data_IF_690188083841
#
_entry.id   IF_690188083841
#
_cell.length_a   1.000
_cell.length_b   1.000
_cell.length_c   1.000
_cell.angle_alpha   90.00
_cell.angle_beta   90.00
_cell.angle_gamma   90.00
#
_symmetry.space_group_name_H-M   'P 1'
#
loop_
_entity.id
_entity.type
_entity.pdbx_description
1 polymer ?
#
# COMPACT_ATOMS: atom_id res chain seq x y z
N UNK A 1 0.53 -9.80 14.00
CA UNK A 1 1.87 -10.02 14.25
C UNK A 1 2.14 -10.28 12.80
N UNK A 2 3.29 -9.66 12.05
CA UNK A 2 3.38 -10.44 10.98
C UNK A 2 3.88 -11.93 11.00
N UNK A 3 3.76 -12.52 9.75
CA UNK A 3 4.29 -14.21 9.46
C UNK A 3 5.72 -13.57 9.28
N UNK A 4 5.63 -12.92 8.68
CA UNK A 4 7.31 -12.61 8.28
C UNK A 4 8.20 -11.58 8.42
N UNK A 5 8.79 -11.00 8.62
CA UNK A 5 10.12 -9.95 8.85
C UNK A 5 9.50 -9.10 7.93
N UNK A 6 9.31 -7.83 8.64
CA UNK A 6 9.07 -6.48 8.12
C UNK A 6 10.35 -5.81 7.49
N UNK A 7 10.37 -5.19 6.24
CA UNK A 7 11.20 -5.00 5.58
C UNK A 7 10.69 -3.02 5.84
N UNK A 8 12.02 -2.07 6.98
CA UNK A 8 11.81 -0.97 6.74
C UNK A 8 12.21 -0.20 6.19
N UNK A 9 13.99 -0.87 5.82
CA UNK A 9 14.97 -0.37 5.19
C UNK A 9 14.95 -0.61 3.53
N UNK A 10 15.13 0.31 2.88
CA UNK A 10 15.73 -0.35 1.44
C UNK A 10 16.75 -0.38 1.19
N UNK A 11 17.86 -0.63 1.56
CA UNK A 11 18.98 -0.37 1.15
C UNK A 11 19.66 -0.30 0.46
N UNK A 12 20.48 -0.66 -0.52
CA UNK A 12 20.39 -0.37 -2.27
C UNK A 12 19.23 -0.50 -3.26
N UNK A 13 17.98 -0.82 -2.95
CA UNK A 13 17.01 -0.80 -4.18
C UNK A 13 16.43 0.03 -4.54
N UNK A 14 16.80 0.87 -5.56
CA UNK A 14 16.22 2.15 -5.68
C UNK A 14 14.84 2.16 -5.73
N UNK A 15 14.17 1.35 -6.61
CA UNK A 15 12.78 1.02 -6.48
C UNK A 15 11.83 1.14 -4.31
N UNK A 16 12.38 0.44 -3.81
CA UNK A 16 12.06 0.51 -2.61
C UNK A 16 12.17 1.76 -1.97
N UNK A 17 13.10 2.44 -1.94
CA UNK A 17 13.68 3.89 -1.16
C UNK A 17 12.52 5.32 -1.54
N UNK A 18 12.35 4.72 -3.47
CA UNK A 18 11.29 5.60 -4.05
C UNK A 18 9.65 5.62 -3.35
N UNK A 19 9.90 4.13 -3.52
CA UNK A 19 7.80 3.72 -2.92
C UNK A 19 8.42 4.08 -1.24
N UNK A 20 9.23 3.84 -0.53
CA UNK A 20 9.18 4.18 0.72
C UNK A 20 8.83 5.77 1.59
N UNK A 21 9.77 6.38 0.74
CA UNK A 21 9.65 7.51 1.08
C UNK A 21 8.51 8.72 0.36
N UNK A 22 7.48 8.23 -0.40
CA UNK A 22 6.94 8.52 -0.97
C UNK A 22 5.74 7.91 -0.28
N UNK A 23 5.65 6.54 0.37
CA UNK A 23 4.84 6.31 1.27
C UNK A 23 4.76 7.30 3.10
N UNK A 24 6.02 7.70 3.19
CA UNK A 24 6.58 8.46 4.46
C UNK A 24 5.97 9.84 4.47
N UNK A 25 6.42 10.71 2.91
CA UNK A 25 5.57 11.41 3.01
C UNK A 25 4.21 11.81 2.98
N UNK A 26 3.59 10.35 2.67
CA UNK A 26 1.77 10.57 2.50
C UNK A 26 1.12 10.33 4.04
N UNK A 27 1.75 9.53 4.39
CA UNK A 27 1.05 8.81 6.22
C UNK A 27 2.16 8.76 7.16
N UNK A 28 3.27 9.05 7.09
CA UNK A 28 3.79 9.71 8.46
C UNK A 28 5.13 8.18 8.43
N UNK A 29 4.84 7.06 8.16
CA UNK A 29 5.58 5.61 8.10
C UNK A 29 4.83 4.78 7.16
N UNK A 30 6.35 4.05 6.48
CA UNK A 30 5.57 2.71 5.89
C UNK A 30 3.99 1.93 6.56
N UNK A 31 3.24 1.73 5.47
CA UNK A 31 2.16 0.64 5.96
C UNK A 31 2.61 -0.35 5.70
N UNK A 32 1.69 -1.27 6.66
CA UNK A 32 2.20 -2.73 7.07
C UNK A 32 2.11 -3.69 5.66
N UNK A 33 1.07 -3.55 4.88
CA UNK A 33 1.31 -4.28 3.91
C UNK A 33 2.79 -3.96 2.93
N UNK A 34 3.51 -2.65 2.87
CA UNK A 34 4.26 -2.45 2.42
C UNK A 34 5.73 -3.14 2.76
N UNK A 35 5.60 -3.07 4.03
CA UNK A 35 6.66 -3.72 4.84
C UNK A 35 6.86 -5.25 4.40
N UNK A 36 5.74 -5.93 4.41
CA UNK A 36 5.93 -7.38 4.06
C UNK A 36 5.76 -7.88 2.43
N UNK A 37 5.12 -6.56 1.52
CA UNK A 37 5.19 -7.15 0.08
C UNK A 37 6.84 -6.57 -0.34
N UNK A 38 7.69 -5.66 0.56
CA UNK A 38 8.89 -5.08 0.00
C UNK A 38 9.68 -6.63 -0.29
N UNK A 39 9.67 -8.14 0.04
CA UNK A 39 10.54 -9.16 0.29
C UNK A 39 10.17 -9.15 -1.34
N UNK A 40 9.39 -9.19 -2.07
CA UNK A 40 9.08 -9.07 -3.68
C UNK A 40 8.66 -7.42 -4.32
N UNK A 41 9.50 -7.33 -4.43
CA UNK A 41 9.47 -5.80 -4.56
C UNK A 41 8.86 -5.45 -6.49
N UNK A 42 8.67 -5.99 -7.31
CA UNK A 42 7.50 -6.21 -8.31
C UNK A 42 6.37 -6.69 -8.19
N UNK A 43 5.84 -6.38 -7.17
CA UNK A 43 4.76 -7.05 -6.52
C UNK A 43 4.57 -6.10 -5.88
N UNK A 44 4.82 -5.55 -4.78
CA UNK A 44 5.00 -3.93 -4.36
C UNK A 44 4.76 -2.91 -5.37
N UNK A 45 5.40 -3.14 -6.60
CA UNK A 45 4.80 -1.89 -7.53
C UNK A 45 3.89 -2.25 -8.68
N UNK A 46 2.91 -3.17 -8.52
CA UNK A 46 2.63 -3.67 -9.38
C UNK A 46 1.09 -3.59 -8.32
N UNK A 47 1.08 -3.77 -7.07
CA UNK A 47 0.06 -3.81 -6.58
C UNK A 47 -0.26 -1.86 -6.09
N UNK A 48 0.96 -1.52 -5.75
CA UNK A 48 0.94 0.12 -6.03
C UNK A 48 -0.10 0.92 -7.17
N UNK A 49 0.30 0.79 -8.16
CA UNK A 49 0.37 0.98 -9.58
C UNK A 49 -1.19 0.29 -9.91
N UNK A 50 -1.67 -0.62 -9.27
CA UNK A 50 -3.30 -1.14 -9.24
C UNK A 50 -3.80 0.11 -8.51
N UNK A 51 -3.73 -0.38 -7.07
CA UNK A 51 -4.32 1.34 -6.28
C UNK A 51 -4.44 2.19 -6.54
N UNK A 52 -3.33 2.93 -7.09
CA UNK A 52 -3.31 4.06 -8.08
C UNK A 52 -4.50 4.24 -9.02
N UNK A 53 -4.40 3.14 -9.90
CA UNK A 53 -5.47 3.19 -10.97
C UNK A 53 -7.11 3.48 -10.37
N UNK A 54 -7.36 3.08 -9.52
CA UNK A 54 -8.83 3.17 -9.19
C UNK A 54 -9.34 4.59 -8.79
N UNK A 55 -8.12 5.70 -8.40
CA UNK A 55 -7.73 7.08 -7.44
C UNK A 55 -8.45 7.55 -9.38
N UNK A 56 -7.30 7.01 -10.44
CA UNK A 56 -7.11 7.66 -11.88
C UNK A 56 -8.72 7.55 -12.28
N UNK A 57 -8.97 6.59 -12.01
CA UNK A 57 -10.16 6.07 -13.33
C UNK A 57 -11.37 7.28 -13.31
N UNK A 58 -11.50 7.84 -11.97
CA UNK A 58 -12.88 9.01 -11.28
C UNK A 58 -13.95 8.17 -11.54
N UNK A 59 -13.86 7.85 -11.72
CA UNK A 59 -15.66 6.36 -12.11
C UNK A 59 -16.26 6.66 -10.77
N UNK A 60 -15.48 7.25 -9.40
CA UNK A 60 -16.20 7.13 -8.28
C UNK A 60 -15.78 9.00 -7.79
N UNK A 61 -16.95 9.66 -7.10
CA UNK A 61 -16.45 10.58 -6.27
C UNK A 61 -15.65 10.47 -4.94
N UNK A 62 -14.69 11.66 -5.17
CA UNK A 62 -13.07 11.67 -4.34
C UNK A 62 -13.37 11.12 -3.00
N UNK A 63 -14.50 11.04 -2.38
CA UNK A 63 -14.64 10.78 -0.92
C UNK A 63 -15.07 9.11 -0.96
N UNK A 64 -15.84 8.62 -1.87
CA UNK A 64 -16.90 7.77 -1.76
C UNK A 64 -15.16 6.09 -1.83
N UNK A 65 -14.38 6.17 -2.57
CA UNK A 65 -13.65 4.78 -2.75
C UNK A 65 -13.00 4.73 -1.47
N UNK A 66 -12.55 5.34 -0.23
CA UNK A 66 -12.47 5.05 1.20
C UNK A 66 -13.48 4.17 1.74
N UNK A 67 -14.67 4.75 1.95
CA UNK A 67 -15.85 4.24 2.24
C UNK A 67 -16.13 2.82 2.00
N UNK A 68 -15.96 2.42 0.66
CA UNK A 68 -15.97 1.12 -0.50
C UNK A 68 -15.25 0.50 0.34
N UNK A 69 -13.52 0.66 0.07
CA UNK A 69 -12.52 -0.26 0.85
C UNK A 69 -12.95 -0.38 2.14
N UNK A 70 -13.35 0.80 3.37
CA UNK A 70 -13.63 0.04 4.60
C UNK A 70 -15.11 -0.54 4.55
N UNK A 71 -15.96 -0.60 3.91
CA UNK A 71 -17.01 -1.23 3.52
C UNK A 71 -16.96 -3.01 3.23
N UNK A 72 -15.84 -3.26 2.47
CA UNK A 72 -15.34 -4.51 1.53
C UNK A 72 -14.35 -4.90 2.91
N UNK A 73 -13.20 -4.47 3.71
CA UNK A 73 -13.12 -4.73 4.34
C UNK A 73 -13.36 -5.08 5.54
N UNK A 74 -14.60 -4.74 5.61
CA UNK A 74 -15.18 -4.91 7.09
C UNK A 74 -15.95 -6.58 6.79
N UNK A 75 -16.38 -6.63 5.32
CA UNK A 75 -17.42 -7.66 5.16
C UNK A 75 -16.41 -8.99 5.17
N UNK A 76 -15.07 -8.81 4.47
CA UNK A 76 -14.05 -9.88 4.70
C UNK A 76 -13.07 -10.06 5.90
N UNK A 77 -13.55 -9.10 7.01
CA UNK A 77 -13.18 -9.41 8.80
C UNK A 77 -11.64 -8.58 8.62
N UNK A 78 -11.42 -8.21 7.65
CA UNK A 78 -9.74 -7.12 7.55
C UNK A 78 -9.96 -6.16 8.77
N UNK A 79 -8.89 -6.75 9.99
CA UNK A 79 -8.91 -5.24 10.56
C UNK A 79 -8.30 -4.38 10.53
N UNK A 80 -7.29 -4.51 9.68
CA UNK A 80 -6.23 -3.09 8.74
C UNK A 80 -7.15 -2.51 8.09
#
# INVERSE_FOLDING_TARGET
MPRVREIEDAGNHATLQALFDKERAAFGDLLNPTKVMAHCPPILEAAKALGASIERSGQLPKDLPALVYLRVATINGCPF
#
